data_IF_053162063531
#
_entry.id   IF_053162063531
#
_cell.length_a   1.000
_cell.length_b   1.000
_cell.length_c   1.000
_cell.angle_alpha   90.00
_cell.angle_beta   90.00
_cell.angle_gamma   90.00
#
_symmetry.space_group_name_H-M   'P 1'
#
loop_
_entity.id
_entity.type
_entity.pdbx_description
1 polymer ?
#
# COMPACT_ATOMS: atom_id res chain seq x y z
N UNK A 1 15.39 -9.47 12.58
CA UNK A 1 15.05 -8.40 11.32
C UNK A 1 13.40 -8.44 11.77
N UNK A 2 12.57 -7.44 11.36
CA UNK A 2 11.24 -7.48 10.84
C UNK A 2 11.09 -8.39 10.02
N UNK A 3 9.51 -9.26 9.46
CA UNK A 3 8.99 -9.42 8.46
C UNK A 3 8.56 -9.00 7.52
N UNK A 4 9.09 -9.38 6.32
CA UNK A 4 8.41 -8.20 5.27
C UNK A 4 7.28 -7.87 5.28
N UNK A 5 6.98 -6.61 4.75
CA UNK A 5 5.50 -6.34 4.47
C UNK A 5 4.38 -6.74 3.65
N UNK A 6 3.22 -7.09 3.59
CA UNK A 6 2.24 -8.06 2.91
C UNK A 6 1.62 -7.34 1.69
N UNK A 7 1.76 -8.19 0.56
CA UNK A 7 1.40 -7.85 -0.74
C UNK A 7 0.13 -8.39 -0.65
N UNK A 8 -1.57 -8.79 -0.23
CA UNK A 8 -2.15 -9.01 -0.48
C UNK A 8 -2.77 -8.94 -1.61
N UNK A 9 -3.45 -10.34 -2.51
CA UNK A 9 -4.05 -10.67 -3.59
C UNK A 9 -5.17 -10.99 -3.86
N UNK A 10 -6.39 -10.24 -4.17
CA UNK A 10 -7.66 -11.06 -4.72
C UNK A 10 -7.33 -11.19 -5.93
N UNK A 11 -8.33 -12.27 -6.82
CA UNK A 11 -8.30 -12.93 -8.24
C UNK A 11 -9.48 -11.97 -8.83
N UNK A 12 -11.37 -12.61 -8.15
CA UNK A 12 -11.95 -12.01 -8.86
C UNK A 12 -12.09 -10.21 -8.93
N UNK A 13 -12.32 -9.60 -10.18
CA UNK A 13 -12.59 -8.15 -9.74
C UNK A 13 -11.05 -7.21 -9.80
N UNK A 14 -9.95 -8.20 -9.32
CA UNK A 14 -9.08 -7.38 -8.99
C UNK A 14 -7.93 -8.27 -10.19
N UNK A 15 -7.78 -9.37 -10.10
CA UNK A 15 -6.48 -9.87 -11.65
C UNK A 15 -7.90 -10.43 -12.56
N UNK A 16 -8.52 -10.90 -12.23
CA UNK A 16 -9.67 -11.55 -13.20
C UNK A 16 -10.76 -9.68 -13.11
N UNK A 17 -10.82 -9.60 -14.24
CA UNK A 17 -11.81 -8.14 -14.31
C UNK A 17 -13.21 -8.91 -14.73
N UNK A 18 -14.69 -8.08 -14.56
CA UNK A 18 -15.30 -8.82 -14.71
C UNK A 18 -15.95 -8.56 -16.35
N UNK A 19 -15.42 -7.19 -16.49
CA UNK A 19 -15.76 -6.88 -17.95
C UNK A 19 -14.25 -6.96 -18.65
N UNK A 20 -14.24 -6.67 -19.98
CA UNK A 20 -13.18 -6.73 -21.02
C UNK A 20 -12.72 -4.88 -20.82
N UNK A 21 -11.78 -4.67 -20.20
CA UNK A 21 -11.16 -3.32 -20.07
C UNK A 21 -10.37 -3.12 -21.52
N UNK A 22 -9.52 -3.73 -21.74
CA UNK A 22 -8.72 -3.80 -22.94
C UNK A 22 -7.99 -4.64 -23.65
N UNK A 23 -7.55 -4.44 -25.13
CA UNK A 23 -7.00 -5.40 -25.80
C UNK A 23 -5.97 -6.59 -25.27
N UNK A 24 -5.83 -5.60 -24.43
CA UNK A 24 -4.37 -6.34 -23.38
C UNK A 24 -5.09 -7.93 -22.51
N UNK A 25 -6.19 -7.77 -22.21
CA UNK A 25 -7.03 -8.83 -21.01
C UNK A 25 -7.56 -10.16 -21.81
N UNK A 26 -6.84 -10.89 -21.76
CA UNK A 26 -6.80 -12.02 -22.76
C UNK A 26 -8.38 -13.17 -21.76
N UNK A 27 -8.96 -13.37 -22.66
CA UNK A 27 -10.21 -14.44 -22.12
C UNK A 27 -9.26 -15.70 -21.93
N UNK A 28 -9.79 -16.69 -20.86
CA UNK A 28 -8.96 -18.08 -20.49
C UNK A 28 -10.02 -18.60 -19.80
N UNK A 29 -9.69 -20.01 -19.20
CA UNK A 29 -10.84 -20.81 -18.70
C UNK A 29 -9.88 -21.53 -17.31
N UNK A 30 -10.71 -21.50 -16.11
CA UNK A 30 -9.96 -22.10 -15.24
C UNK A 30 -11.23 -22.79 -14.32
N UNK A 31 -11.12 -24.15 -14.09
CA UNK A 31 -12.20 -24.40 -13.41
C UNK A 31 -13.64 -23.97 -13.88
N UNK A 32 -13.68 -24.37 -14.90
CA UNK A 32 -15.40 -24.04 -15.65
C UNK A 32 -15.51 -22.84 -15.84
N UNK A 33 -15.02 -21.98 -15.07
CA UNK A 33 -15.29 -20.47 -15.13
C UNK A 33 -14.38 -19.36 -16.25
N UNK A 34 -15.32 -18.49 -16.54
CA UNK A 34 -14.35 -17.60 -17.74
C UNK A 34 -13.63 -16.36 -16.83
N UNK A 35 -12.18 -16.18 -17.34
CA UNK A 35 -11.81 -15.35 -16.91
C UNK A 35 -11.18 -14.04 -17.76
N UNK A 36 -10.99 -13.12 -17.38
CA UNK A 36 -10.47 -11.87 -17.93
C UNK A 36 -8.86 -11.68 -17.45
N UNK A 37 -7.98 -11.90 -17.86
CA UNK A 37 -6.52 -11.86 -17.62
C UNK A 37 -5.88 -10.88 -17.70
N UNK A 38 -5.03 -10.26 -17.50
CA UNK A 38 -4.41 -9.16 -18.41
C UNK A 38 -2.73 -10.33 -17.37
N UNK A 39 -2.34 -10.70 -18.71
CA UNK A 39 -0.87 -11.35 -18.55
C UNK A 39 0.49 -10.11 -17.60
N UNK A 40 0.18 -8.55 -17.93
CA UNK A 40 1.64 -8.27 -17.62
C UNK A 40 1.13 -7.88 -15.88
N UNK A 41 0.19 -7.83 -15.45
CA UNK A 41 0.02 -7.91 -13.92
C UNK A 41 0.56 -8.77 -12.80
N UNK A 42 1.05 -10.03 -13.40
CA UNK A 42 2.20 -10.50 -12.91
C UNK A 42 3.71 -10.03 -12.82
N UNK A 43 4.13 -9.93 -14.34
CA UNK A 43 5.42 -9.46 -14.09
C UNK A 43 5.77 -7.82 -12.82
N UNK A 44 4.51 -6.97 -13.37
CA UNK A 44 4.18 -5.40 -12.20
C UNK A 44 4.18 -6.12 -11.20
N UNK A 45 3.28 -7.08 -10.31
CA UNK A 45 3.64 -7.85 -9.12
C UNK A 45 4.71 -7.76 -8.73
N UNK A 46 5.17 -8.92 -9.60
CA UNK A 46 6.63 -9.15 -8.92
C UNK A 46 7.95 -7.64 -8.57
N UNK A 47 7.58 -6.82 -9.88
CA UNK A 47 8.65 -5.74 -9.94
C UNK A 47 8.12 -5.05 -8.73
N UNK A 48 6.79 -4.54 -8.20
CA UNK A 48 6.52 -3.80 -6.80
C UNK A 48 6.98 -4.67 -5.79
N UNK A 49 6.46 -5.90 -5.46
CA UNK A 49 7.41 -6.83 -4.58
C UNK A 49 8.74 -6.68 -4.42
N UNK A 50 9.14 -6.45 -5.68
CA UNK A 50 11.26 -6.69 -5.53
C UNK A 50 11.65 -4.97 -4.94
N UNK A 51 10.69 -4.35 -5.72
CA UNK A 51 11.29 -2.77 -5.23
C UNK A 51 10.73 -2.20 -3.91
N UNK A 52 10.27 -2.74 -3.50
CA UNK A 52 9.44 -2.49 -1.77
C UNK A 52 9.92 -3.18 -0.63
N UNK A 53 10.31 -4.43 -1.13
CA UNK A 53 10.90 -5.89 -0.01
C UNK A 53 9.28 -6.72 0.39
N UNK A 54 8.12 -6.29 -0.10
CA UNK A 54 6.79 -6.60 0.31
C UNK A 54 7.13 -8.41 -0.48
N UNK A 55 6.53 -9.61 0.33
CA UNK A 55 5.82 -10.83 0.03
C UNK A 55 4.77 -10.53 -0.28
N UNK A 56 4.33 -11.10 -1.49
CA UNK A 56 3.03 -11.36 -2.35
C UNK A 56 2.18 -12.86 -1.75
N UNK A 57 1.11 -12.64 -1.48
CA UNK A 57 0.53 -13.65 -0.75
C UNK A 57 -0.83 -13.41 -1.42
N UNK A 58 -1.86 -14.56 -1.69
CA UNK A 58 -3.21 -15.07 -2.20
C UNK A 58 -4.07 -14.47 -1.04
N UNK A 59 -5.07 -13.62 -0.90
CA UNK A 59 -6.41 -13.39 -0.04
C UNK A 59 -7.40 -13.52 -1.06
N UNK A 60 -7.28 -14.75 -1.35
CA UNK A 60 -8.85 -14.74 -1.98
C UNK A 60 -9.57 -16.41 -2.32
N UNK A 61 -11.06 -16.22 -2.39
CA UNK A 61 -11.62 -17.57 -2.58
C UNK A 61 -11.02 -18.43 -3.47
N UNK A 62 -10.35 -18.21 -4.19
CA UNK A 62 -9.57 -19.56 -5.14
C UNK A 62 -8.28 -20.09 -3.87
N UNK A 63 -8.42 -19.48 -3.01
CA UNK A 63 -7.12 -19.91 -2.28
C UNK A 63 -5.76 -20.76 -2.76
N UNK A 64 -5.70 -21.86 -2.55
CA UNK A 64 -4.62 -23.22 -2.91
C UNK A 64 -4.90 -23.40 -4.88
N UNK A 65 -6.28 -23.10 -5.09
CA UNK A 65 -6.30 -22.83 -6.97
C UNK A 65 -5.52 -21.85 -7.15
N UNK A 66 -5.51 -20.45 -6.74
CA UNK A 66 -4.97 -19.70 -7.09
C UNK A 66 -3.32 -19.62 -7.87
N UNK A 67 -2.65 -20.60 -6.71
CA UNK A 67 -1.71 -21.34 -7.67
C UNK A 67 -1.54 -21.86 -8.51
N UNK A 68 -2.67 -22.83 -8.73
CA UNK A 68 -2.45 -23.76 -10.12
C UNK A 68 -3.55 -23.42 -11.15
N UNK A 69 -4.03 -22.13 -11.11
CA UNK A 69 -4.74 -21.61 -11.66
C UNK A 69 -4.87 -20.19 -12.62
N UNK A 70 -4.47 -18.91 -11.84
CA UNK A 70 -4.05 -18.12 -11.81
C UNK A 70 -3.13 -17.38 -11.73
N UNK A 71 -2.02 -17.97 -11.54
CA UNK A 71 -0.42 -17.21 -11.13
C UNK A 71 0.20 -17.80 -12.60
N UNK A 72 0.07 -19.09 -13.03
CA UNK A 72 0.77 -19.78 -14.37
C UNK A 72 0.09 -18.62 -15.38
N UNK A 73 -1.20 -18.26 -15.06
CA UNK A 73 -1.50 -17.80 -16.73
C UNK A 73 -1.25 -16.05 -16.47
N UNK A 74 -1.13 -15.58 -15.58
CA UNK A 74 -0.58 -14.43 -15.08
C UNK A 74 1.38 -14.00 -15.10
N UNK A 75 1.78 -15.17 -15.01
CA UNK A 75 3.22 -15.05 -14.89
C UNK A 75 3.77 -15.02 -13.43
N UNK A 76 2.86 -15.58 -12.49
CA UNK A 76 3.63 -15.57 -10.86
C UNK A 76 3.71 -16.62 -10.49
N UNK A 77 4.77 -16.93 -9.56
CA UNK A 77 5.26 -17.81 -9.14
C UNK A 77 4.28 -18.70 -8.07
N UNK A 78 4.39 -19.75 -7.75
CA UNK A 78 3.81 -20.52 -6.18
C UNK A 78 4.10 -19.21 -5.23
N UNK A 79 3.12 -18.69 -4.37
CA UNK A 79 2.97 -18.13 -3.19
C UNK A 79 1.99 -17.99 -2.08
N UNK A 80 2.36 -17.81 -1.36
CA UNK A 80 1.71 -18.10 0.07
C UNK A 80 0.17 -17.78 -0.06
N UNK A 81 -0.63 -18.31 0.38
CA UNK A 81 -1.49 -18.83 0.53
C UNK A 81 -2.80 -18.31 2.28
N UNK A 82 -3.27 -17.21 2.17
CA UNK A 82 -4.29 -17.56 3.35
C UNK A 82 -5.61 -18.25 3.21
N UNK A 83 -5.18 -19.12 3.92
CA UNK A 83 -6.31 -19.82 4.42
C UNK A 83 -7.78 -19.57 5.05
N UNK A 84 -8.83 -19.71 4.68
CA UNK A 84 -9.91 -18.47 4.91
C UNK A 84 -10.52 -19.31 5.99
N UNK A 85 -10.23 -20.99 5.71
CA UNK A 85 -11.10 -21.28 7.41
C UNK A 85 -12.81 -21.15 7.18
N UNK A 86 -12.82 -22.07 8.31
CA UNK A 86 -14.55 -21.86 8.85
C UNK A 86 -14.57 -20.76 9.20
N UNK A 87 -15.37 -19.73 8.07
CA UNK A 87 -15.57 -18.11 8.93
C UNK A 87 -16.26 -17.64 9.71
N UNK A 88 -15.63 -16.76 10.15
CA UNK A 88 -16.25 -15.88 11.53
C UNK A 88 -17.60 -15.39 11.32
N UNK A 89 -18.61 -15.03 10.72
CA UNK A 89 -19.53 -14.52 10.47
C UNK A 89 -20.11 -13.08 11.41
N UNK A 90 -18.95 -12.41 11.00
CA UNK A 90 -19.00 -11.28 11.30
C UNK A 90 -19.99 -10.18 10.62
N UNK A 91 -21.29 -9.89 11.23
CA UNK A 91 -22.16 -8.70 10.52
C UNK A 91 -21.48 -8.08 9.67
N UNK A 92 -21.87 -7.77 9.11
CA UNK A 92 -21.48 -6.36 7.45
C UNK A 92 -20.00 -6.58 7.20
N UNK A 93 -19.15 -7.38 7.86
CA UNK A 93 -17.91 -7.67 7.14
C UNK A 93 -17.85 -8.71 6.47
N UNK A 94 -16.78 -8.42 5.39
CA UNK A 94 -16.39 -9.70 4.41
C UNK A 94 -16.06 -10.75 5.13
N UNK A 95 -16.37 -12.06 4.59
CA UNK A 95 -15.93 -13.26 5.75
C UNK A 95 -14.20 -13.67 5.32
N UNK A 96 -13.56 -12.70 4.15
CA UNK A 96 -12.04 -12.90 3.93
C UNK A 96 -11.46 -12.48 5.50
N UNK A 97 -12.23 -11.03 5.62
CA UNK A 97 -11.33 -9.95 6.83
C UNK A 97 -10.96 -11.01 7.80
N UNK A 98 -11.49 -11.56 8.62
CA UNK A 98 -11.27 -12.11 10.08
C UNK A 98 -9.92 -13.10 9.50
N UNK A 99 -9.95 -13.89 8.60
CA UNK A 99 -8.78 -14.63 8.32
C UNK A 99 -7.51 -14.00 7.59
N UNK A 100 -7.61 -12.62 6.53
CA UNK A 100 -6.50 -11.61 6.84
C UNK A 100 -6.15 -11.43 8.10
N UNK A 101 -6.74 -10.89 9.24
CA UNK A 101 -6.69 -10.59 10.29
C UNK A 101 -5.83 -11.31 11.35
N UNK A 102 -6.16 -12.38 11.08
CA UNK A 102 -5.09 -13.84 11.71
C UNK A 102 -4.15 -13.83 11.05
N UNK A 103 -3.81 -13.67 9.64
CA UNK A 103 -2.65 -13.92 9.45
C UNK A 103 -1.17 -13.00 8.92
N UNK A 104 -2.05 -11.72 9.46
CA UNK A 104 -0.76 -10.31 9.06
C UNK A 104 -0.21 -10.26 9.93
N UNK A 105 -0.46 -11.24 11.48
CA UNK A 105 0.67 -10.99 12.61
C UNK A 105 1.73 -9.94 12.82
N UNK A 106 0.71 -8.74 12.87
CA UNK A 106 1.76 -7.24 12.84
C UNK A 106 2.74 -6.62 12.07
N UNK A 107 2.32 -7.39 10.59
CA UNK A 107 2.92 -6.91 9.24
C UNK A 107 2.36 -5.90 8.85
N UNK A 108 2.85 -4.74 8.60
CA UNK A 108 2.32 -3.90 7.47
C UNK A 108 1.90 -4.72 6.09
N UNK A 109 0.88 -4.53 5.71
CA UNK A 109 0.32 -4.81 4.31
C UNK A 109 -1.00 -3.77 3.53
N UNK A 110 -0.26 -4.11 2.10
CA UNK A 110 -1.15 -3.35 1.09
C UNK A 110 -2.46 -4.67 0.97
N UNK A 111 -3.85 -4.01 0.73
CA UNK A 111 -4.48 -5.11 -0.05
C UNK A 111 -5.62 -4.98 -1.08
N UNK A 112 -5.19 -5.43 -2.01
CA UNK A 112 -5.84 -5.34 -3.47
C UNK A 112 -7.33 -6.34 -3.19
N UNK A 113 -8.59 -5.48 -3.60
CA UNK A 113 -9.58 -6.26 -3.38
C UNK A 113 -10.85 -5.30 -3.88
N UNK A 114 -11.86 -5.96 -4.83
CA UNK A 114 -12.96 -5.09 -4.95
C UNK A 114 -14.29 -4.82 -3.81
N UNK A 115 -14.33 -5.78 -3.21
CA UNK A 115 -15.26 -6.28 -2.29
C UNK A 115 -15.34 -5.82 -0.72
N UNK A 116 -14.24 -5.52 -0.31
CA UNK A 116 -14.33 -4.52 0.77
C UNK A 116 -15.09 -3.34 1.18
N UNK A 117 -15.37 -2.99 2.43
CA UNK A 117 -16.18 -1.57 2.44
C UNK A 117 -15.42 -1.19 4.23
N UNK A 118 -16.38 0.00 4.37
CA UNK A 118 -16.04 0.14 5.27
C UNK A 118 -15.81 0.04 6.77
N UNK A 119 -17.00 -1.38 6.91
CA UNK A 119 -17.23 -2.06 8.08
C UNK A 119 -15.80 -3.45 8.33
N UNK A 120 -15.09 -3.65 6.84
CA UNK A 120 -13.86 -4.28 6.82
C UNK A 120 -12.91 -3.29 7.63
N UNK A 121 -12.60 -2.08 6.93
CA UNK A 121 -11.34 -1.12 7.62
C UNK A 121 -11.73 -1.25 8.82
N UNK A 122 -13.21 -0.90 9.34
CA UNK A 122 -12.96 -0.68 10.65
C UNK A 122 -12.82 -1.87 11.53
N UNK A 123 -12.98 -3.12 11.55
CA UNK A 123 -12.72 -4.17 11.82
C UNK A 123 -10.93 -4.26 11.36
N UNK A 124 -10.41 -4.36 10.61
CA UNK A 124 -8.77 -4.43 10.69
C UNK A 124 -8.35 -2.99 11.79
N UNK A 125 -9.21 -2.24 11.44
CA UNK A 125 -8.30 -1.03 12.53
C UNK A 125 -7.98 -1.54 14.29
N UNK A 126 -9.53 -2.22 14.34
CA UNK A 126 -9.97 -2.36 16.09
C UNK A 126 -9.03 -3.83 16.28
N UNK A 127 -8.94 -4.88 15.41
CA UNK A 127 -8.27 -6.20 15.30
C UNK A 127 -7.06 -6.07 16.35
N UNK A 128 -6.45 -6.88 17.24
CA UNK A 128 -5.39 -7.45 17.69
C UNK A 128 -4.49 -7.89 17.14
N UNK A 129 -3.23 -7.02 16.59
CA UNK A 129 -2.60 -7.74 15.89
C UNK A 129 -1.95 -7.41 14.42
N UNK A 130 -3.34 -7.01 14.09
CA UNK A 130 -3.09 -6.10 12.24
C UNK A 130 -2.46 -4.77 12.93
N UNK A 131 -1.29 -4.87 11.61
CA UNK A 131 -0.31 -3.92 11.50
C UNK A 131 -1.17 -2.58 10.78
N UNK A 132 -0.35 -1.80 10.50
CA UNK A 132 -0.23 -0.63 9.58
C UNK A 132 -0.65 -1.01 8.09
N UNK A 133 -1.85 -0.52 7.75
CA UNK A 133 -2.39 -1.15 6.26
C UNK A 133 -3.07 -0.37 5.19
N UNK A 134 -2.66 -0.90 4.14
CA UNK A 134 -3.77 0.01 3.29
C UNK A 134 -4.83 -0.75 2.04
N UNK A 135 -6.05 -0.49 2.00
CA UNK A 135 -7.04 -0.84 1.19
C UNK A 135 -6.67 -0.05 -0.35
N UNK A 136 -6.42 -0.80 -1.05
CA UNK A 136 -6.99 -0.50 -2.68
C UNK A 136 -8.35 -1.12 -3.47
N UNK A 137 -8.85 -0.13 -2.67
CA UNK A 137 -10.69 -0.45 -3.48
C UNK A 137 -10.17 -0.79 -5.36
N UNK A 138 -9.91 -2.26 -5.76
CA UNK A 138 -10.17 -1.91 -7.45
C UNK A 138 -11.96 -1.96 -7.63
N UNK A 139 -12.07 -1.01 -8.86
CA UNK A 139 -12.62 -1.17 -9.76
C UNK A 139 -13.25 -2.64 -10.44
N UNK A 140 -14.07 -3.70 -9.58
CA UNK A 140 -14.50 -5.15 -10.50
C UNK A 140 -14.37 -5.30 -11.71
N UNK A 141 -15.23 -4.21 -12.41
CA UNK A 141 -15.32 -4.12 -13.90
C UNK A 141 -13.73 -4.01 -14.90
N UNK A 142 -12.95 -3.18 -13.99
CA UNK A 142 -11.67 -2.82 -14.65
C UNK A 142 -10.35 -3.30 -14.10
N UNK A 143 -10.61 -4.03 -12.85
CA UNK A 143 -9.24 -4.99 -12.24
C UNK A 143 -8.51 -3.73 -12.15
N UNK A 144 -6.95 -4.51 -12.22
CA UNK A 144 -6.04 -3.82 -11.83
C UNK A 144 -5.12 -2.71 -12.63
N UNK A 145 -5.28 -1.40 -12.23
CA UNK A 145 -4.78 -0.54 -12.73
C UNK A 145 -2.91 0.32 -12.62
N UNK A 146 -2.77 1.26 -13.58
CA UNK A 146 -1.36 1.55 -12.99
C UNK A 146 -1.64 2.30 -11.64
N UNK A 147 -2.47 2.64 -11.58
CA UNK A 147 -2.67 3.96 -10.49
C UNK A 147 -2.49 2.88 -9.14
N UNK A 148 -3.31 1.82 -8.91
CA UNK A 148 -3.09 0.70 -7.96
C UNK A 148 -1.59 0.24 -7.70
N UNK A 149 -0.97 -0.37 -8.49
CA UNK A 149 0.53 -0.42 -8.54
C UNK A 149 1.37 1.20 -7.77
N UNK A 150 0.98 2.43 -8.37
CA UNK A 150 1.76 3.51 -7.57
C UNK A 150 1.19 3.53 -6.19
N UNK A 151 -0.27 3.81 -6.01
CA UNK A 151 -0.60 3.71 -4.91
C UNK A 151 -0.14 2.67 -4.00
N UNK A 152 0.67 1.79 -4.19
CA UNK A 152 1.00 0.31 -3.33
C UNK A 152 2.20 0.65 -2.87
N UNK A 153 2.70 1.07 -4.20
CA UNK A 153 4.53 1.38 -4.15
C UNK A 153 4.51 2.59 -3.02
N UNK A 154 4.13 3.86 -3.32
CA UNK A 154 4.57 4.97 -2.65
C UNK A 154 3.89 4.64 -0.91
N UNK A 155 2.72 3.77 -0.77
CA UNK A 155 2.44 3.55 0.51
C UNK A 155 3.73 2.71 1.33
N UNK A 156 4.05 1.40 0.41
CA UNK A 156 4.70 0.46 0.98
C UNK A 156 6.26 1.18 1.62
N UNK A 157 6.82 2.06 0.27
CA UNK A 157 8.01 2.89 0.63
C UNK A 157 8.24 3.81 2.02
N UNK A 158 6.95 4.61 2.43
CA UNK A 158 6.56 5.34 3.23
C UNK A 158 6.84 4.24 4.46
N UNK A 159 5.90 3.17 4.57
CA UNK A 159 6.41 2.43 5.93
C UNK A 159 7.52 1.83 6.27
N UNK A 160 8.57 1.70 4.59
CA UNK A 160 9.96 0.95 5.09
C UNK A 160 10.59 2.12 5.84
N UNK A 161 10.47 3.50 4.94
CA UNK A 161 11.81 4.12 5.51
C UNK A 161 10.80 4.73 7.10
N UNK A 162 9.94 4.70 7.75
CA UNK A 162 9.10 5.00 8.78
C UNK A 162 9.71 4.10 9.76
N UNK A 163 9.62 2.86 9.03
CA UNK A 163 10.52 1.79 9.95
C UNK A 163 12.06 2.01 10.18
N UNK A 164 12.68 2.10 9.07
CA UNK A 164 14.60 2.48 9.00
C UNK A 164 14.43 3.70 10.15
N UNK A 165 13.67 4.71 9.74
CA UNK A 165 13.99 6.01 10.55
C UNK A 165 13.63 5.46 11.98
N UNK A 166 12.97 4.70 12.24
CA UNK A 166 12.65 4.48 13.77
C UNK A 166 13.38 3.50 14.45
N UNK A 167 13.97 2.54 13.65
CA UNK A 167 15.07 1.43 14.12
C UNK A 167 16.54 2.31 14.21
N UNK A 168 16.45 3.56 13.33
CA UNK A 168 17.97 4.56 13.70
C UNK A 168 17.88 5.77 14.45
N UNK A 169 16.81 5.62 14.88
CA UNK A 169 16.48 6.40 16.15
C UNK A 169 16.38 5.66 17.04
N UNK A 170 15.90 4.25 17.55
CA UNK A 170 15.76 3.59 18.74
C UNK A 170 17.70 3.39 18.57
N UNK A 171 18.54 2.91 17.28
CA UNK A 171 19.72 2.83 18.01
C UNK A 171 20.38 3.98 18.00
N UNK A 172 20.28 5.35 17.77
CA UNK A 172 21.03 6.17 18.04
C UNK A 172 20.46 6.54 19.94
N UNK A 173 19.30 6.39 20.23
CA UNK A 173 19.27 6.53 21.64
C UNK A 173 19.59 5.23 22.75
N UNK A 174 20.15 3.82 22.22
CA UNK A 174 20.25 2.91 22.72
C UNK A 174 22.32 3.26 22.60
N UNK A 175 22.67 3.67 21.43
CA UNK A 175 23.94 4.26 20.87
C UNK A 175 24.30 5.52 21.96
N UNK A 176 23.20 6.16 22.55
CA UNK A 176 23.45 7.36 23.50
C UNK A 176 23.76 7.01 24.46
N UNK A 177 22.90 5.91 25.26
CA UNK A 177 23.18 4.94 26.54
C UNK A 177 24.74 4.12 26.43
N UNK A 178 25.13 4.27 25.31
CA UNK A 178 26.43 3.71 24.85
C UNK A 178 27.56 4.33 24.62
N UNK A 179 27.08 5.52 24.25
CA UNK A 179 27.85 6.96 23.94
C UNK A 179 28.45 7.51 25.59
N UNK A 180 28.40 7.22 26.18
CA UNK A 180 28.97 7.51 27.25
C UNK A 180 30.26 6.90 27.51
N UNK A 181 30.56 5.92 26.73
CA UNK A 181 31.64 5.12 27.22
C UNK A 181 32.35 5.07 25.89
N UNK A 182 32.04 5.20 24.55
CA UNK A 182 33.05 5.01 23.39
C UNK A 182 32.61 6.12 22.07
N UNK A 183 33.64 7.06 21.78
CA UNK A 183 33.61 8.03 20.65
C UNK A 183 34.02 7.40 19.46
N UNK A 184 33.82 7.37 18.54
CA UNK A 184 33.96 7.52 17.05
C UNK A 184 34.46 6.20 16.03
N UNK A 185 33.63 5.51 15.16
CA UNK A 185 33.15 5.23 13.99
C UNK A 185 32.69 4.78 13.09
N UNK A 186 31.79 5.24 12.70
CA UNK A 186 30.57 3.94 11.87
C UNK A 186 30.65 4.80 10.39
N UNK A 187 30.96 4.21 9.12
CA UNK A 187 31.36 4.53 8.32
C UNK A 187 30.96 5.49 7.07
N UNK A 188 31.36 6.32 6.58
CA UNK A 188 30.93 7.25 5.47
C UNK A 188 30.30 6.48 4.27
N UNK A 189 30.28 5.48 4.00
CA UNK A 189 29.18 4.61 3.31
C UNK A 189 27.78 4.29 3.19
N UNK A 190 27.94 4.17 4.43
CA UNK A 190 26.30 3.76 5.21
C UNK A 190 25.49 5.36 5.12
N UNK A 191 26.14 6.29 5.86
CA UNK A 191 25.70 7.74 5.17
C UNK A 191 25.46 8.02 3.67
N UNK A 192 26.80 7.55 2.88
CA UNK A 192 26.29 7.78 1.31
C UNK A 192 25.16 7.56 0.96
N UNK A 193 24.69 6.06 1.50
CA UNK A 193 23.75 4.67 0.78
C UNK A 193 22.37 5.91 1.42
N UNK A 194 22.46 6.10 2.84
CA UNK A 194 20.99 6.72 3.20
C UNK A 194 20.90 7.90 2.30
N UNK A 195 21.63 8.74 2.22
CA UNK A 195 21.21 9.82 1.56
C UNK A 195 20.99 9.92 -0.23
N UNK A 196 21.36 9.22 -0.71
CA UNK A 196 21.03 8.23 -1.83
C UNK A 196 19.16 8.10 -2.17
N UNK A 197 19.02 7.00 -0.83
CA UNK A 197 17.82 6.65 -0.39
C UNK A 197 16.44 7.91 -0.18
N UNK A 198 17.44 8.87 0.64
CA UNK A 198 16.58 10.36 1.07
C UNK A 198 16.32 11.29 -0.77
N UNK A 199 17.32 11.12 -1.23
CA UNK A 199 16.90 11.61 -2.31
C UNK A 199 16.54 11.10 -3.45
N UNK A 200 16.06 10.11 -3.66
CA UNK A 200 14.81 9.69 -4.67
C UNK A 200 13.70 9.74 -3.75
N UNK A 201 13.36 9.38 -2.66
CA UNK A 201 12.29 10.24 -1.91
C UNK A 201 11.48 11.63 -1.98
N UNK A 202 12.57 12.14 -2.28
CA UNK A 202 12.52 13.99 -2.45
C UNK A 202 11.94 14.00 -4.02
N UNK A 203 12.56 13.35 -5.04
CA UNK A 203 12.34 13.48 -6.30
C UNK A 203 10.59 12.98 -6.55
N UNK A 204 10.33 11.71 -5.70
CA UNK A 204 9.00 11.07 -5.60
C UNK A 204 8.21 12.04 -5.45
N UNK A 205 8.20 12.40 -3.80
CA UNK A 205 7.68 13.67 -3.13
C UNK A 205 7.06 14.41 -3.81
N UNK A 206 8.16 14.88 -4.28
CA UNK A 206 8.32 16.22 -5.61
C UNK A 206 7.14 15.88 -6.57
N UNK A 207 7.57 14.45 -7.51
CA UNK A 207 6.09 14.27 -8.48
C UNK A 207 5.68 13.97 -8.01
N UNK A 208 4.86 13.78 -6.79
CA UNK A 208 3.31 13.73 -6.76
C UNK A 208 2.91 14.86 -6.43
N UNK A 209 3.78 15.57 -5.88
CA UNK A 209 3.12 16.88 -5.30
C UNK A 209 2.93 17.74 -6.88
N UNK A 210 3.64 17.65 -8.12
CA UNK A 210 3.53 18.09 -9.42
C UNK A 210 2.24 17.32 -10.19
N UNK A 211 1.81 16.16 -9.59
CA UNK A 211 0.81 15.14 -10.34
C UNK A 211 -0.38 15.92 -9.40
N UNK A 212 -0.43 15.83 -7.87
CA UNK A 212 -1.84 16.70 -7.37
C UNK A 212 -1.84 17.89 -7.80
N UNK A 213 -1.13 18.54 -8.37
CA UNK A 213 -1.14 19.65 -8.91
C UNK A 213 -1.88 20.01 -10.10
N UNK A 214 -1.32 18.88 -11.03
CA UNK A 214 -1.70 19.00 -12.80
C UNK A 214 -3.28 18.35 -12.50
N UNK A 215 -3.41 17.26 -11.40
CA UNK A 215 -4.85 16.91 -11.61
C UNK A 215 -6.03 17.47 -11.09
N UNK A 216 -5.91 18.69 -10.19
CA UNK A 216 -6.69 19.54 -9.31
C UNK A 216 -6.80 20.52 -10.11
N UNK A 217 -6.60 21.18 -11.49
CA UNK A 217 -6.88 22.21 -12.01
C UNK A 217 -7.06 23.13 -11.03
N UNK A 218 -6.64 23.50 -9.91
CA UNK A 218 -6.47 23.90 -8.82
C UNK A 218 -5.41 25.44 -9.23
N UNK A 219 -6.07 27.05 -9.53
CA UNK A 219 -4.44 27.89 -9.60
C UNK A 219 -3.92 27.99 -8.48
N UNK A 220 -2.94 27.29 -8.37
CA UNK A 220 -2.18 27.21 -6.76
C UNK A 220 -1.50 28.74 -6.30
N UNK A 221 -1.56 29.85 -7.62
CA UNK A 221 -0.92 31.11 -7.22
C UNK A 221 -2.23 31.94 -7.02
N UNK A 222 -3.08 31.46 -7.79
CA UNK A 222 -4.47 32.23 -7.49
C UNK A 222 -4.90 31.95 -5.88
N UNK A 223 -4.46 30.51 -5.22
CA UNK A 223 -5.05 30.29 -4.19
C UNK A 223 -4.30 30.64 -2.99
N UNK A 224 -2.75 31.09 -3.11
CA UNK A 224 -1.98 31.42 -2.29
C UNK A 224 -2.76 32.98 -2.17
N UNK A 225 -2.57 33.39 -3.25
CA UNK A 225 -3.24 34.98 -3.45
C UNK A 225 -4.53 34.91 -2.88
N UNK A 226 -5.37 34.56 -2.64
CA UNK A 226 -6.12 34.60 -1.64
C UNK A 226 -6.12 34.35 -0.42
N UNK A 227 -5.21 33.48 -0.02
CA UNK A 227 -4.98 32.85 1.53
C UNK A 227 -3.97 34.28 1.97
N UNK A 228 -3.41 34.66 1.19
CA UNK A 228 -2.46 35.97 1.82
C UNK A 228 -3.50 36.94 1.95
N UNK A 229 -4.73 37.31 1.28
CA UNK A 229 -5.40 37.88 1.42
C UNK A 229 -6.51 38.19 2.25
N UNK A 230 -6.66 36.82 2.78
CA UNK A 230 -7.70 36.07 4.53
C UNK A 230 -6.79 36.80 5.11
N UNK A 231 -5.15 36.93 5.34
CA UNK A 231 -4.39 37.28 6.54
C UNK A 231 -4.87 38.30 7.48
N UNK A 232 -5.99 39.42 7.12
CA UNK A 232 -6.21 40.05 7.75
C UNK A 232 -7.79 40.07 8.88
N UNK A 233 -8.80 38.98 8.72
CA UNK A 233 -9.58 39.00 9.01
C UNK A 233 -9.60 37.87 10.30
N UNK A 234 -9.75 37.83 11.57
CA UNK A 234 -9.78 36.89 12.84
C UNK A 234 -9.87 35.54 12.73
N UNK A 235 -8.70 34.82 12.42
CA UNK A 235 -8.00 33.62 13.21
C UNK A 235 -9.15 32.49 14.26
N UNK A 236 -10.40 32.04 13.32
CA UNK A 236 -10.74 30.90 13.58
C UNK A 236 -10.57 29.74 12.89
N UNK A 237 -11.58 29.79 12.20
CA UNK A 237 -11.80 29.41 10.81
C UNK A 237 -10.99 28.73 9.76
N UNK A 238 -9.92 29.83 9.79
CA UNK A 238 -8.23 29.03 8.93
C UNK A 238 -7.73 28.41 9.47
N UNK A 239 -7.69 28.81 10.81
CA UNK A 239 -6.78 27.64 11.45
C UNK A 239 -7.21 26.10 11.32
N UNK A 240 -8.57 25.99 11.61
CA UNK A 240 -9.17 24.79 11.72
C UNK A 240 -8.72 23.93 10.28
N UNK A 241 -9.25 24.59 8.97
CA UNK A 241 -9.21 24.37 7.72
C UNK A 241 -8.18 24.42 7.25
N UNK A 242 -6.75 24.57 7.41
CA UNK A 242 -5.44 24.42 7.31
C UNK A 242 -5.16 23.63 8.56
N UNK A 243 -5.42 23.15 9.57
CA UNK A 243 -5.73 21.78 10.70
C UNK A 243 -5.53 20.50 9.69
N UNK A 244 -6.88 20.24 9.32
CA UNK A 244 -7.47 19.59 8.52
C UNK A 244 -6.78 19.04 7.16
N UNK A 245 -6.32 19.94 6.56
CA UNK A 245 -5.93 19.93 5.05
C UNK A 245 -4.18 19.61 5.79
N UNK A 246 -3.87 19.48 6.87
CA UNK A 246 -1.86 19.06 7.25
C UNK A 246 -2.75 17.42 7.62
N UNK A 247 -3.25 17.49 8.43
CA UNK A 247 -4.14 16.21 8.60
C UNK A 247 -4.18 15.13 7.61
N UNK A 248 -4.68 15.60 6.80
CA UNK A 248 -5.08 14.85 4.88
C UNK A 248 -3.80 14.63 4.55
N UNK A 249 -3.03 15.41 4.17
CA UNK A 249 -1.92 14.91 3.98
C UNK A 249 -0.61 14.60 4.80
N UNK A 250 -1.18 14.50 6.06
CA UNK A 250 -0.12 13.14 6.78
C UNK A 250 -0.24 12.14 6.96
N UNK A 251 -1.86 11.40 6.66
CA UNK A 251 -2.35 10.19 6.76
C UNK A 251 -1.97 9.51 5.14
#
# INVERSE_FOLDING_TARGET
MSEPPLLLLDVDGVLNALQRPGPEWIATRALGFRLLLNPSHGPMLLKLAEETGAELTWATTWEHDANREIGPKVGLPEMPVIELGSAHDVPGVLWKTPAVAEYVKGRPFVWFDDDLNDADEAYLKTHPGVGEFLIVHVDGDHGLTDRHFEKARDWLTIQRLTSERDRLASAARDSDAYALDKELTESDAERADLASQVSVLKDHVAALQSDARAALAIDWDALKTAVAGLEGVETSAVSAVLGAFRQAVSR
#
